data_IF_008321851209
#
_entry.id   IF_008321851209
#
_cell.length_a   1.000
_cell.length_b   1.000
_cell.length_c   1.000
_cell.angle_alpha   90.00
_cell.angle_beta   90.00
_cell.angle_gamma   90.00
#
_symmetry.space_group_name_H-M   'P 1'
#
loop_
_entity.id
_entity.type
_entity.pdbx_description
1 polymer ?
#
# COMPACT_ATOMS: atom_id res chain seq x y z
N UNK A 1 -0.16 29.36 -31.30
CA UNK A 1 -0.69 29.12 -29.89
C UNK A 1 -1.35 27.69 -30.08
N UNK A 2 -0.63 26.53 -29.77
CA UNK A 2 -0.88 25.17 -29.49
C UNK A 2 -1.21 24.88 -28.13
N UNK A 3 -2.59 24.79 -27.55
CA UNK A 3 -3.28 24.58 -26.45
C UNK A 3 -2.44 23.03 -26.56
N UNK A 4 -1.27 23.11 -25.52
CA UNK A 4 -1.16 21.95 -25.04
C UNK A 4 -2.20 21.03 -23.73
N UNK A 5 -3.29 20.75 -23.78
CA UNK A 5 -4.59 20.53 -22.78
C UNK A 5 -3.60 19.31 -22.29
N UNK A 6 -2.65 19.46 -21.30
CA UNK A 6 -1.52 18.23 -20.85
C UNK A 6 -3.35 17.11 -19.96
N UNK A 7 -2.64 15.83 -20.29
CA UNK A 7 -3.72 15.04 -19.96
C UNK A 7 -3.79 14.96 -18.64
N UNK A 8 -4.98 15.05 -18.09
CA UNK A 8 -5.65 15.23 -16.20
C UNK A 8 -4.76 13.94 -15.86
N UNK A 9 -3.70 14.23 -15.46
CA UNK A 9 -3.39 12.82 -14.02
C UNK A 9 -4.38 12.41 -13.36
N UNK A 10 -4.95 11.25 -14.07
CA UNK A 10 -5.92 10.03 -13.31
C UNK A 10 -5.62 9.82 -11.86
N UNK A 11 -6.80 10.22 -11.08
CA UNK A 11 -6.51 10.32 -9.83
C UNK A 11 -5.15 9.29 -8.98
N UNK A 12 -4.35 10.33 -8.14
CA UNK A 12 -3.20 9.34 -7.79
C UNK A 12 -3.41 8.53 -6.43
N UNK A 13 -2.59 7.75 -6.92
CA UNK A 13 -3.24 6.51 -5.16
C UNK A 13 -3.29 7.44 -4.24
N UNK A 14 -2.46 8.02 -3.51
CA UNK A 14 -2.35 9.01 -3.05
C UNK A 14 -3.50 10.03 -2.60
N UNK A 15 -4.37 10.28 -4.02
CA UNK A 15 -5.84 11.51 -3.53
C UNK A 15 -7.01 10.18 -3.66
N UNK A 16 -6.53 8.89 -4.02
CA UNK A 16 -8.01 8.11 -3.64
C UNK A 16 -7.64 7.72 -2.09
N UNK A 17 -6.49 7.34 -1.40
CA UNK A 17 -6.51 6.57 -0.07
C UNK A 17 -6.73 8.10 0.69
N UNK A 18 -6.61 8.98 0.67
CA UNK A 18 -6.96 10.71 1.67
C UNK A 18 -7.82 11.22 2.00
N UNK A 19 -8.90 10.25 0.69
CA UNK A 19 -10.52 10.16 1.28
C UNK A 19 -10.80 9.95 2.98
N UNK A 20 -11.60 11.01 3.53
CA UNK A 20 -12.12 10.84 5.07
C UNK A 20 -13.23 10.04 5.16
N UNK A 21 -13.49 9.75 4.40
CA UNK A 21 -14.97 8.79 4.40
C UNK A 21 -15.00 7.24 4.48
N UNK A 22 -13.57 6.88 4.83
CA UNK A 22 -13.52 5.52 5.45
C UNK A 22 -14.05 5.24 6.81
N UNK A 23 -15.14 4.02 6.86
CA UNK A 23 -16.00 4.22 7.96
C UNK A 23 -14.84 3.70 9.56
N UNK A 24 -15.02 4.05 10.21
CA UNK A 24 -14.00 3.37 11.65
C UNK A 24 -14.18 1.81 11.45
N UNK A 25 -14.91 1.35 10.77
CA UNK A 25 -14.61 -0.37 10.84
C UNK A 25 -13.84 -0.48 10.16
N UNK A 26 -13.91 0.08 8.55
CA UNK A 26 -12.71 0.08 7.76
C UNK A 26 -11.66 0.33 8.09
N UNK A 27 -11.11 0.90 8.55
CA UNK A 27 -9.85 1.69 9.77
C UNK A 27 -9.59 0.49 10.54
N UNK A 28 -10.14 0.27 11.22
CA UNK A 28 -9.92 -1.11 12.60
C UNK A 28 -9.26 -1.95 11.81
N UNK A 29 -9.92 -2.72 10.42
CA UNK A 29 -9.57 -3.80 9.83
C UNK A 29 -8.65 -3.65 9.22
N UNK A 30 -8.18 -2.14 8.43
CA UNK A 30 -6.89 -1.98 8.11
C UNK A 30 -5.70 -1.90 9.08
N UNK A 31 -5.66 -0.85 10.01
CA UNK A 31 -4.89 -1.78 11.06
C UNK A 31 -4.22 -3.24 11.67
N UNK A 32 -5.51 -4.14 11.70
CA UNK A 32 -5.23 -5.31 12.19
C UNK A 32 -4.36 -6.01 11.06
N UNK A 33 -4.59 -5.44 9.51
CA UNK A 33 -4.24 -6.37 8.83
C UNK A 33 -2.61 -5.69 8.17
N UNK A 34 -2.26 -4.65 8.84
CA UNK A 34 -1.25 -3.70 8.72
C UNK A 34 -0.13 -4.09 10.06
N UNK A 35 -0.59 -4.49 11.25
CA UNK A 35 -0.61 -4.85 12.38
C UNK A 35 -0.13 -6.91 12.14
N UNK A 36 -0.71 -7.41 11.18
CA UNK A 36 -0.22 -8.75 10.59
C UNK A 36 0.85 -8.42 9.82
N UNK A 37 1.20 -7.94 8.76
CA UNK A 37 1.81 -7.42 8.32
C UNK A 37 2.92 -7.42 8.52
N UNK A 38 3.25 -6.63 9.72
CA UNK A 38 4.46 -6.32 10.26
C UNK A 38 5.25 -7.38 11.58
N UNK A 39 3.88 -8.44 11.73
CA UNK A 39 4.57 -9.94 12.87
C UNK A 39 5.65 -10.55 12.61
N UNK A 40 6.10 -10.40 11.23
CA UNK A 40 7.25 -11.38 11.04
C UNK A 40 8.13 -10.23 10.59
N UNK A 41 8.53 -8.96 11.15
CA UNK A 41 9.96 -7.87 10.94
C UNK A 41 9.93 -7.86 9.84
N UNK A 42 11.07 -7.58 9.43
CA UNK A 42 11.24 -7.14 7.71
C UNK A 42 11.10 -7.74 6.77
N UNK A 43 10.65 -7.79 5.82
CA UNK A 43 10.53 -8.60 4.72
C UNK A 43 9.57 -8.09 3.45
N UNK A 44 10.45 -8.43 2.10
CA UNK A 44 9.45 -8.77 1.02
C UNK A 44 8.22 -9.32 1.08
N UNK A 45 7.25 -8.87 0.82
CA UNK A 45 6.25 -9.53 0.50
C UNK A 45 5.50 -9.25 -0.65
N UNK A 46 5.24 -10.68 -1.53
CA UNK A 46 4.44 -10.34 -2.64
C UNK A 46 2.61 -10.37 -2.54
N UNK A 47 2.15 -10.05 -3.64
CA UNK A 47 0.69 -9.19 -3.78
C UNK A 47 -0.05 -10.77 -3.11
N UNK A 48 -0.01 -12.16 -3.59
CA UNK A 48 -0.67 -13.14 -3.10
C UNK A 48 -0.02 -13.10 -1.26
N UNK A 49 0.51 -13.02 -1.04
CA UNK A 49 0.81 -13.05 0.51
C UNK A 49 0.37 -12.34 0.98
N UNK A 50 0.49 -11.05 0.51
CA UNK A 50 -0.39 -10.14 1.22
C UNK A 50 -1.78 -10.14 1.20
N UNK A 51 -2.43 -10.66 0.18
CA UNK A 51 -3.89 -11.11 0.47
C UNK A 51 -4.35 -12.42 1.13
N UNK A 52 -3.42 -13.31 1.26
CA UNK A 52 -3.58 -14.45 2.32
C UNK A 52 -3.63 -13.87 3.68
N UNK A 53 -2.52 -12.92 4.40
CA UNK A 53 -2.62 -12.42 5.42
C UNK A 53 -3.90 -11.34 5.74
N UNK A 54 -3.98 -10.71 4.80
CA UNK A 54 -5.40 -10.15 5.09
C UNK A 54 -6.71 -10.88 5.32
N UNK A 55 -6.85 -12.03 4.41
CA UNK A 55 -7.99 -13.14 5.13
C UNK A 55 -7.69 -13.48 5.81
N UNK A 56 -6.97 -13.96 6.79
CA UNK A 56 -6.47 -14.83 8.01
C UNK A 56 -6.60 -13.61 8.90
N UNK A 57 -6.90 -12.13 8.89
CA UNK A 57 -7.27 -11.35 9.68
C UNK A 57 -9.05 -10.99 10.04
N UNK A 58 -9.54 -10.75 8.81
CA UNK A 58 -10.40 -10.53 8.70
C UNK A 58 -11.40 -11.21 8.30
N UNK A 59 -12.12 -12.35 8.96
CA UNK A 59 -12.68 -13.37 8.84
C UNK A 59 -14.25 -13.52 8.49
N UNK A 60 -14.42 -12.11 8.43
CA UNK A 60 -15.72 -12.73 7.80
C UNK A 60 -16.48 -12.10 6.22
N UNK A 61 -16.78 -12.47 5.60
CA UNK A 61 -17.08 -12.38 4.18
C UNK A 61 -17.76 -10.76 4.02
N UNK A 62 -18.59 -10.82 4.09
CA UNK A 62 -19.01 -8.78 4.20
C UNK A 62 -18.39 -7.98 4.20
N UNK A 63 -17.30 -8.13 5.41
CA UNK A 63 -15.94 -7.37 5.99
C UNK A 63 -15.15 -7.17 5.01
N UNK A 64 -14.45 -8.83 4.53
CA UNK A 64 -13.50 -8.64 3.58
C UNK A 64 -14.17 -8.37 2.23
N UNK A 65 -15.18 -7.96 1.78
CA UNK A 65 -16.06 -7.57 0.68
C UNK A 65 -15.59 -5.97 0.61
N UNK A 66 -16.23 -5.10 1.84
CA UNK A 66 -16.36 -3.99 2.08
C UNK A 66 -15.26 -3.46 2.19
N UNK A 67 -14.19 -4.19 2.49
CA UNK A 67 -12.28 -3.94 2.42
C UNK A 67 -11.64 -3.12 1.31
N UNK A 68 -12.25 -4.74 0.21
CA UNK A 68 -11.45 -5.08 -0.80
C UNK A 68 -12.87 -3.95 -2.23
N UNK A 69 -13.80 -3.91 -1.62
CA UNK A 69 -14.75 -2.31 -2.80
C UNK A 69 -13.56 -0.96 -2.77
N UNK A 70 -13.22 -1.21 -0.98
CA UNK A 70 -12.34 0.30 -0.72
C UNK A 70 -11.23 0.29 -1.16
N UNK A 71 -9.91 1.89 -0.67
CA UNK A 71 -9.04 1.99 -0.97
C UNK A 71 -8.09 0.76 -0.77
N UNK A 72 -7.99 -0.01 -0.07
CA UNK A 72 -7.06 -1.12 0.53
C UNK A 72 -7.26 -1.80 -0.59
N UNK A 73 -8.42 -2.50 -1.23
CA UNK A 73 -8.58 -3.38 -2.18
C UNK A 73 -7.81 -2.62 -3.59
N UNK A 74 -8.61 -1.59 -3.89
CA UNK A 74 -7.29 -0.79 -5.48
C UNK A 74 -5.88 -0.92 -5.14
N UNK A 75 -4.97 -0.13 -3.97
CA UNK A 75 -3.87 -0.52 -3.81
C UNK A 75 -3.29 -2.25 -3.99
N UNK A 76 -4.10 -3.11 -2.98
CA UNK A 76 -4.21 -4.35 -3.05
C UNK A 76 -4.02 -5.02 -4.56
N UNK A 77 -4.96 -4.71 -5.60
CA UNK A 77 -5.30 -5.34 -7.02
C UNK A 77 -4.01 -4.92 -7.56
N UNK A 78 -3.29 -3.74 -7.80
CA UNK A 78 -2.52 -3.05 -8.51
C UNK A 78 -1.19 -3.55 -7.49
N UNK A 79 -0.97 -3.79 -6.67
CA UNK A 79 0.52 -3.78 -5.48
C UNK A 79 0.99 -5.07 -6.37
N UNK A 80 2.49 -4.51 -7.21
CA UNK A 80 3.47 -6.05 -7.47
C UNK A 80 3.96 -6.97 -6.63
N UNK A 81 4.77 -6.13 -5.22
CA UNK A 81 4.92 -6.25 -4.19
C UNK A 81 5.43 -5.18 -3.34
N UNK A 82 5.40 -5.45 -1.89
CA UNK A 82 5.30 -4.83 -0.65
C UNK A 82 6.47 -5.12 -0.02
N UNK A 83 7.44 -4.29 0.82
CA UNK A 83 8.31 -4.34 1.50
C UNK A 83 7.90 -3.88 2.62
N UNK A 84 7.82 -4.49 3.67
CA UNK A 84 7.65 -4.06 5.30
C UNK A 84 9.13 -3.47 6.13
N UNK A 85 9.36 -2.92 6.40
CA UNK A 85 10.20 -1.98 7.07
C UNK A 85 9.33 -1.46 8.35
N UNK A 86 9.43 -1.68 9.40
CA UNK A 86 8.57 -1.42 10.82
C UNK A 86 9.11 0.04 10.92
N UNK A 87 8.30 0.88 11.12
CA UNK A 87 6.81 0.92 11.45
C UNK A 87 5.88 1.00 9.96
N UNK A 88 6.43 1.17 8.82
CA UNK A 88 6.01 1.53 7.36
C UNK A 88 5.98 -0.04 6.85
N UNK A 89 5.01 -0.10 5.81
CA UNK A 89 5.17 -0.82 4.36
C UNK A 89 5.25 -0.18 3.14
N UNK A 90 6.04 -0.15 2.57
CA UNK A 90 5.88 0.55 1.17
C UNK A 90 5.78 -0.63 0.12
N UNK A 91 4.49 0.20 -0.84
CA UNK A 91 4.07 -0.74 -1.84
C UNK A 91 4.41 0.00 -3.53
N UNK A 92 5.01 -1.16 -4.34
CA UNK A 92 5.25 -1.09 -5.24
C UNK A 92 4.36 -1.21 -6.41
N UNK A 93 3.37 -0.24 -6.90
CA UNK A 93 2.17 -0.41 -7.17
C UNK A 93 2.18 0.01 -9.16
N UNK A 94 1.22 -1.00 -9.93
CA UNK A 94 1.53 -0.72 -11.18
C UNK A 94 0.41 -0.91 -11.58
N UNK A 95 -0.26 0.21 -11.63
CA UNK A 95 -1.71 1.05 -12.56
C UNK A 95 -2.05 0.35 -13.77
N UNK A 96 -1.01 0.50 -14.81
CA UNK A 96 -0.92 0.57 -16.24
C UNK A 96 0.72 -0.32 -16.33
N UNK A 97 0.37 -0.61 -17.84
CA UNK A 97 1.86 -1.41 -18.44
C UNK A 97 2.87 -0.47 -18.22
N UNK A 98 4.30 -0.62 -17.87
CA UNK A 98 4.84 0.56 -17.94
C UNK A 98 4.72 1.82 -16.88
N UNK A 99 3.78 1.71 -16.50
CA UNK A 99 3.54 2.76 -14.83
C UNK A 99 3.86 2.72 -13.65
N UNK A 100 4.59 3.38 -12.99
CA UNK A 100 5.00 2.62 -11.57
C UNK A 100 4.90 3.88 -10.70
N UNK A 101 3.76 3.52 -9.50
CA UNK A 101 3.57 4.34 -8.44
C UNK A 101 4.19 3.64 -7.21
N UNK A 102 4.93 4.34 -6.31
CA UNK A 102 5.35 4.23 -4.72
C UNK A 102 4.44 5.08 -4.02
N UNK A 103 4.66 4.17 -2.65
CA UNK A 103 3.50 4.61 -1.50
C UNK A 103 4.35 4.21 -0.23
N UNK A 104 4.36 4.69 0.48
CA UNK A 104 4.33 3.70 1.99
C UNK A 104 3.77 4.47 2.52
N UNK A 105 3.49 3.32 3.70
CA UNK A 105 1.93 3.38 4.97
C UNK A 105 2.29 3.18 6.20
N UNK A 106 2.22 4.53 6.76
CA UNK A 106 2.76 3.93 8.12
C UNK A 106 1.29 3.01 9.10
N UNK A 107 2.21 1.74 9.49
CA UNK A 107 0.72 1.24 10.32
C UNK A 107 0.19 1.90 11.32
N UNK A 108 1.17 2.75 11.96
CA UNK A 108 0.32 3.52 13.27
C UNK A 108 -1.18 4.89 12.81
N UNK A 109 -0.84 5.11 12.30
CA UNK A 109 -1.81 6.83 11.92
C UNK A 109 -2.23 5.67 10.81
N UNK A 110 -2.13 4.95 9.43
CA UNK A 110 -2.62 4.77 8.17
C UNK A 110 -2.25 5.89 6.85
N UNK A 111 -1.34 7.01 7.32
CA UNK A 111 -0.67 7.97 6.45
C UNK A 111 -0.26 6.88 5.29
N UNK A 112 -0.73 7.61 4.10
CA UNK A 112 -0.19 7.21 3.18
C UNK A 112 0.45 8.66 1.93
N UNK A 113 1.84 8.07 1.76
CA UNK A 113 2.76 9.16 1.29
C UNK A 113 3.32 8.73 -0.06
N UNK A 114 3.21 9.10 -0.50
CA UNK A 114 4.33 8.97 -1.93
C UNK A 114 5.51 8.82 -1.82
N UNK A 115 6.38 8.03 -2.10
CA UNK A 115 8.36 7.91 -2.55
C UNK A 115 8.30 7.95 -3.92
N UNK A 116 9.72 8.01 -3.85
CA UNK A 116 10.25 8.00 -5.06
C UNK A 116 10.73 6.78 -5.22
N UNK A 117 10.69 6.04 -6.88
CA UNK A 117 11.89 5.07 -6.75
C UNK A 117 13.03 4.19 -6.32
N UNK A 118 13.79 5.54 -5.92
CA UNK A 118 14.81 5.63 -5.10
C UNK A 118 15.00 5.21 -3.45
N UNK A 119 13.77 5.41 -2.72
CA UNK A 119 12.87 5.56 -1.54
C UNK A 119 12.77 3.83 -1.75
N UNK A 120 11.94 3.79 -2.48
CA UNK A 120 11.14 2.22 -2.50
C UNK A 120 12.22 1.04 -2.17
N UNK A 121 13.74 1.96 -3.28
CA UNK A 121 14.84 0.90 -3.84
C UNK A 121 15.37 0.97 -1.76
N UNK A 122 15.78 2.04 -1.21
CA UNK A 122 16.32 2.39 -0.11
C UNK A 122 15.66 1.19 0.80
N UNK A 123 14.79 0.83 0.93
CA UNK A 123 13.58 -0.14 1.78
C UNK A 123 13.85 -1.52 1.50
N UNK A 124 14.46 -1.49 -0.24
CA UNK A 124 14.12 -3.06 0.09
C UNK A 124 15.65 -3.18 -0.09
N UNK A 125 16.79 -2.84 -0.04
CA UNK A 125 17.96 -2.44 0.49
C UNK A 125 18.40 -2.82 1.91
N UNK A 126 17.32 -1.96 2.43
CA UNK A 126 17.64 -2.33 4.26
C UNK A 126 16.94 -3.63 4.82
N UNK A 127 16.48 -4.46 4.06
CA UNK A 127 16.12 -5.70 4.31
C UNK A 127 17.22 -6.52 4.49
N UNK A 128 18.56 -6.05 3.70
CA UNK A 128 19.80 -7.18 3.97
C UNK A 128 20.85 -6.60 3.97
N UNK A 129 20.65 -5.16 4.53
CA UNK A 129 21.59 -3.99 4.99
C UNK A 129 21.53 -3.30 5.53
N UNK A 130 21.18 -3.22 7.26
CA UNK A 130 20.54 -2.33 8.07
C UNK A 130 21.35 -0.89 8.14
N UNK A 131 22.33 -1.10 7.99
CA UNK A 131 23.24 -0.04 8.01
C UNK A 131 23.20 1.13 6.36
N UNK A 132 22.33 1.21 5.71
CA UNK A 132 22.08 1.80 4.09
C UNK A 132 21.42 2.92 5.03
N UNK A 133 22.79 3.86 4.85
CA UNK A 133 22.45 5.50 5.22
C UNK A 133 22.59 6.73 3.90
#
# INVERSE_FOLDING_TARGET
MASASGLKRTDSITDNMSSPDASKQSRYHMKRCFAKYLEKGRRIIKVHDLMEEMEQVIKDQNDRNQILEGNLGFLLSFTQEAIVDPPYVAFAVRPDPGVWEYVKVSSENLSVEPITSTDYLKFKERIYDEKWY
#
